data_IF_988274286227
#
_entry.id   IF_988274286227
#
_cell.length_a   1.000
_cell.length_b   1.000
_cell.length_c   1.000
_cell.angle_alpha   90.00
_cell.angle_beta   90.00
_cell.angle_gamma   90.00
#
_symmetry.space_group_name_H-M   'P 1'
#
loop_
_entity.id
_entity.type
_entity.pdbx_description
1 polymer ?
#
# COMPACT_ATOMS: atom_id res chain seq x y z
N UNK A 1 18.06 -14.77 -5.86
CA UNK A 1 17.64 -13.63 -5.73
C UNK A 1 16.12 -13.57 -5.81
N UNK A 2 15.16 -11.71 -5.26
CA UNK A 2 14.54 -11.82 -5.36
C UNK A 2 14.17 -10.50 -6.33
N UNK A 3 13.36 -10.50 -7.26
CA UNK A 3 13.19 -9.20 -7.52
C UNK A 3 11.76 -8.42 -7.68
N UNK A 4 11.66 -7.36 -7.69
CA UNK A 4 10.31 -6.72 -7.86
C UNK A 4 10.06 -5.88 -9.42
N UNK A 5 9.03 -6.67 -9.90
CA UNK A 5 8.89 -5.47 -11.25
C UNK A 5 7.56 -4.95 -11.52
N UNK A 6 7.15 -4.25 -12.16
CA UNK A 6 6.24 -3.75 -12.74
C UNK A 6 5.69 -5.12 -13.91
N UNK A 7 4.28 -5.24 -14.41
CA UNK A 7 4.12 -6.41 -15.24
C UNK A 7 4.80 -5.78 -17.04
N UNK A 8 4.89 -5.05 -16.97
CA UNK A 8 5.39 -3.54 -18.10
C UNK A 8 7.06 -4.13 -18.37
N UNK A 9 8.18 -3.78 -17.12
CA UNK A 9 9.07 -3.85 -17.08
C UNK A 9 9.30 -5.67 -16.97
N UNK A 10 8.98 -6.45 -16.34
CA UNK A 10 8.80 -7.52 -16.74
C UNK A 10 9.13 -8.28 -18.12
N UNK A 11 8.03 -7.73 -19.36
CA UNK A 11 7.98 -7.96 -20.16
C UNK A 11 8.90 -7.62 -21.36
N UNK A 12 9.03 -5.83 -20.74
CA UNK A 12 10.32 -5.36 -21.49
C UNK A 12 11.74 -6.07 -21.45
N UNK A 13 12.07 -7.02 -20.13
CA UNK A 13 13.70 -6.31 -19.74
C UNK A 13 13.62 -8.14 -19.76
N UNK A 14 12.99 -8.64 -18.97
CA UNK A 14 13.01 -10.62 -18.23
C UNK A 14 12.65 -11.44 -19.43
N UNK A 15 11.12 -10.99 -19.59
CA UNK A 15 10.96 -11.96 -21.04
C UNK A 15 10.99 -12.13 -21.93
N UNK A 16 12.34 -11.05 -22.43
CA UNK A 16 13.32 -11.30 -23.66
C UNK A 16 14.56 -11.85 -23.15
N UNK A 17 14.70 -12.21 -21.86
CA UNK A 17 16.18 -13.01 -22.00
C UNK A 17 15.84 -14.28 -21.71
N UNK A 18 15.88 -15.12 -22.63
CA UNK A 18 15.66 -16.31 -22.27
C UNK A 18 16.86 -17.43 -21.33
N UNK A 19 17.73 -16.61 -20.86
CA UNK A 19 18.53 -17.74 -19.57
C UNK A 19 17.55 -17.13 -18.43
N UNK A 20 17.03 -15.75 -18.18
CA UNK A 20 16.53 -15.51 -16.76
C UNK A 20 15.37 -16.19 -16.90
N UNK A 21 14.19 -16.33 -17.88
CA UNK A 21 12.99 -17.37 -17.62
C UNK A 21 12.95 -18.30 -17.40
N UNK A 22 13.94 -18.70 -17.82
CA UNK A 22 14.37 -20.49 -17.27
C UNK A 22 14.89 -20.75 -15.81
N UNK A 23 15.27 -19.73 -15.01
CA UNK A 23 15.95 -19.87 -13.82
C UNK A 23 14.95 -18.74 -12.52
N UNK A 24 14.19 -18.30 -13.42
CA UNK A 24 12.97 -17.15 -12.19
C UNK A 24 11.40 -17.81 -12.30
N UNK A 25 11.09 -18.16 -11.61
CA UNK A 25 9.50 -18.37 -11.67
C UNK A 25 8.63 -16.58 -11.62
N UNK A 26 7.90 -16.49 -12.59
CA UNK A 26 6.81 -15.77 -12.37
C UNK A 26 6.03 -15.56 -11.10
N UNK A 27 5.60 -14.73 -10.16
CA UNK A 27 4.63 -14.74 -9.41
C UNK A 27 3.99 -13.40 -9.40
N UNK A 28 2.67 -13.67 -9.50
CA UNK A 28 2.05 -12.82 -9.75
C UNK A 28 1.81 -11.99 -7.77
N UNK A 29 1.74 -10.69 -7.90
CA UNK A 29 1.28 -10.27 -6.83
C UNK A 29 0.16 -9.35 -7.07
N UNK A 30 -0.87 -9.85 -6.63
CA UNK A 30 -2.28 -8.85 -6.49
C UNK A 30 -2.85 -7.67 -5.38
N UNK A 31 -3.12 -6.91 -5.55
CA UNK A 31 -3.55 -6.04 -4.85
C UNK A 31 -4.51 -6.66 -3.68
N UNK A 32 -4.12 -6.53 -2.18
CA UNK A 32 -4.65 -6.89 -1.24
C UNK A 32 -6.12 -6.77 -1.00
N UNK A 33 -7.10 -7.40 -0.12
CA UNK A 33 -8.24 -7.04 -0.20
C UNK A 33 -8.50 -6.11 0.90
N UNK A 34 -9.32 -5.32 0.74
CA UNK A 34 -9.71 -4.01 2.14
C UNK A 34 -9.62 -4.95 3.36
N UNK A 35 -10.40 -6.08 3.75
CA UNK A 35 -9.64 -6.64 5.37
C UNK A 35 -8.42 -6.86 5.19
N UNK A 36 -7.52 -7.23 4.72
CA UNK A 36 -5.99 -7.18 4.73
C UNK A 36 -5.43 -6.25 4.89
N UNK A 37 -5.84 -5.48 3.83
CA UNK A 37 -5.37 -3.45 4.34
C UNK A 37 -5.67 -3.40 5.56
N UNK A 38 -6.71 -3.28 5.75
CA UNK A 38 -7.27 -2.81 7.63
C UNK A 38 -6.16 -3.71 8.41
N UNK A 39 -5.82 -4.85 8.41
CA UNK A 39 -5.11 -5.49 9.10
C UNK A 39 -4.24 -5.10 9.43
N UNK A 40 -3.55 -4.53 7.88
CA UNK A 40 -2.13 -3.63 7.86
C UNK A 40 -2.06 -2.37 7.95
N UNK A 41 -3.21 -2.01 8.46
CA UNK A 41 -3.48 -0.28 9.06
C UNK A 41 -3.19 -0.53 10.69
N UNK A 42 -4.08 -1.70 11.10
CA UNK A 42 -3.66 -1.85 12.31
C UNK A 42 -2.26 -1.68 12.92
N UNK A 43 -1.41 -3.04 11.89
CA UNK A 43 0.13 -3.00 12.51
C UNK A 43 0.60 -2.02 12.65
N UNK A 44 0.66 -0.76 11.39
CA UNK A 44 1.35 0.30 11.74
C UNK A 44 0.74 1.22 12.23
N UNK A 45 -0.55 1.34 12.56
CA UNK A 45 -0.92 2.15 13.52
C UNK A 45 0.05 2.88 14.91
N UNK A 46 0.43 2.29 15.91
CA UNK A 46 1.11 2.51 16.59
C UNK A 46 2.23 3.31 16.10
N UNK A 47 3.10 2.98 15.09
CA UNK A 47 3.62 4.01 14.27
C UNK A 47 3.74 5.69 14.08
N UNK A 48 2.20 5.81 13.26
CA UNK A 48 1.78 6.89 13.22
C UNK A 48 1.43 8.00 14.31
N UNK A 49 0.95 7.14 15.36
CA UNK A 49 0.68 7.50 16.85
C UNK A 49 1.52 7.88 17.22
N UNK A 50 2.74 7.52 16.85
CA UNK A 50 3.75 8.15 17.64
C UNK A 50 4.48 8.99 17.18
N UNK A 51 4.43 8.98 15.95
CA UNK A 51 5.21 9.96 14.88
C UNK A 51 4.54 11.18 14.89
N UNK A 52 2.89 11.36 14.99
CA UNK A 52 2.47 12.06 14.83
C UNK A 52 1.99 13.12 16.41
N UNK A 53 1.96 11.91 17.32
CA UNK A 53 1.32 12.67 18.62
C UNK A 53 0.19 12.35 18.39
N UNK A 54 -0.57 11.36 17.95
CA UNK A 54 -2.34 11.35 18.00
C UNK A 54 -2.59 10.35 18.29
N UNK A 55 -3.78 10.33 18.67
CA UNK A 55 -4.64 8.92 18.66
C UNK A 55 -5.50 8.68 17.46
N UNK A 56 -5.55 7.31 16.83
CA UNK A 56 -5.99 7.18 15.31
C UNK A 56 -7.09 5.72 15.76
N UNK A 57 -8.46 6.38 16.03
CA UNK A 57 -9.41 5.62 16.02
C UNK A 57 -9.73 4.61 14.78
N UNK A 58 -10.26 3.57 15.11
CA UNK A 58 -10.12 2.34 14.57
C UNK A 58 -11.50 2.90 13.23
N UNK A 59 -12.28 3.69 13.37
CA UNK A 59 -13.42 4.16 12.64
C UNK A 59 -12.60 4.72 11.51
N UNK A 60 -11.61 5.65 11.58
CA UNK A 60 -10.66 5.96 11.17
C UNK A 60 -9.94 5.58 9.96
N UNK A 61 -9.04 4.47 10.44
CA UNK A 61 -8.98 3.08 9.33
C UNK A 61 -9.56 2.40 8.72
N UNK A 62 -11.16 2.06 9.03
CA UNK A 62 -11.97 1.92 8.26
C UNK A 62 -12.05 2.68 6.86
N UNK A 63 -12.63 4.10 7.71
CA UNK A 63 -12.52 4.93 6.33
C UNK A 63 -11.60 5.36 5.00
N UNK A 64 -10.41 5.32 6.23
CA UNK A 64 -8.94 5.50 5.09
C UNK A 64 -9.21 4.34 3.91
N UNK A 65 -9.46 3.40 4.53
CA UNK A 65 -9.48 2.01 3.24
C UNK A 65 -10.81 2.33 2.40
N UNK A 66 -11.97 2.31 2.97
CA UNK A 66 -13.11 2.41 1.90
C UNK A 66 -13.18 3.33 1.28
N UNK A 67 -12.31 4.81 1.76
CA UNK A 67 -12.25 5.99 1.17
C UNK A 67 -11.51 6.02 0.01
N UNK A 68 -10.11 5.51 0.10
CA UNK A 68 -8.80 5.57 -0.74
C UNK A 68 -9.28 4.56 -1.60
N UNK A 69 -10.55 3.38 -1.76
CA UNK A 69 -10.72 2.30 -2.89
C UNK A 69 -11.69 2.99 -3.10
N UNK A 70 -13.02 3.66 -2.97
CA UNK A 70 -14.00 4.48 -3.57
C UNK A 70 -13.14 5.51 -5.01
N UNK A 71 -12.25 6.30 -4.15
CA UNK A 71 -12.36 7.37 -4.40
C UNK A 71 -11.10 7.81 -5.31
N UNK A 72 -9.69 6.74 -4.91
CA UNK A 72 -8.56 6.49 -5.38
C UNK A 72 -8.24 4.96 -6.42
N UNK A 73 -8.84 5.98 -7.69
CA UNK A 73 -8.84 4.92 -8.66
C UNK A 73 -7.26 4.42 -9.17
N UNK A 74 -6.56 5.03 -9.40
CA UNK A 74 -5.13 5.63 -10.34
C UNK A 74 -4.23 4.92 -9.13
N UNK A 75 -4.32 4.29 -7.92
CA UNK A 75 -3.20 3.76 -7.16
C UNK A 75 -3.75 2.20 -6.84
N UNK A 76 -3.03 1.81 -6.19
CA UNK A 76 -3.49 0.38 -5.41
C UNK A 76 -3.33 0.56 -3.97
N UNK A 77 -3.91 -0.33 -3.43
CA UNK A 77 -4.09 -0.88 -1.92
C UNK A 77 -2.60 -1.69 -1.91
N UNK A 78 -2.22 -1.88 -0.67
CA UNK A 78 -2.47 -0.60 0.84
C UNK A 78 -1.86 0.61 0.42
N UNK A 79 -1.18 1.06 -0.41
CA UNK A 79 -0.29 2.26 -0.53
C UNK A 79 -1.44 3.32 -0.68
N UNK A 80 -2.26 3.25 -1.30
CA UNK A 80 -3.36 4.40 -1.33
C UNK A 80 -3.72 4.90 0.28
N UNK A 81 -4.06 3.92 1.04
CA UNK A 81 -4.64 3.80 2.07
C UNK A 81 -3.56 4.50 2.84
N UNK A 82 -2.49 3.99 2.97
CA UNK A 82 -1.39 4.67 3.88
C UNK A 82 -1.30 5.94 3.52
N UNK A 83 -1.26 6.96 2.29
CA UNK A 83 -1.19 7.77 1.91
C UNK A 83 -2.51 8.86 2.04
N UNK A 84 -3.08 8.38 2.22
CA UNK A 84 -4.36 8.88 2.72
C UNK A 84 -4.45 9.28 4.21
N UNK A 85 -4.29 8.21 5.34
CA UNK A 85 -4.02 8.02 6.47
C UNK A 85 -2.84 9.38 6.89
N UNK A 86 -1.66 9.00 6.16
CA UNK A 86 -0.41 10.13 6.02
C UNK A 86 -1.03 11.43 6.63
N UNK A 87 -1.74 11.92 5.45
CA UNK A 87 -1.88 13.57 4.96
C UNK A 87 -2.70 13.91 5.79
N UNK A 88 -4.09 13.15 6.34
CA UNK A 88 -4.53 13.26 7.32
C UNK A 88 -4.29 13.67 8.38
N UNK A 89 -3.29 12.67 9.40
CA UNK A 89 -2.32 12.44 10.62
C UNK A 89 -1.57 14.16 10.21
N UNK A 90 -1.05 13.99 9.09
CA UNK A 90 -0.24 15.71 8.98
C UNK A 90 -0.96 17.03 8.79
N UNK A 91 -2.27 16.49 8.78
CA UNK A 91 -3.58 17.99 8.62
C UNK A 91 -4.04 18.56 10.16
N UNK A 92 -4.19 17.12 10.76
CA UNK A 92 -4.86 17.56 11.92
C UNK A 92 -3.73 18.08 13.02
N UNK A 93 -2.26 17.26 12.50
CA UNK A 93 -1.34 18.23 13.77
C UNK A 93 -1.20 19.17 13.62
N UNK A 94 -0.75 20.07 11.95
CA UNK A 94 -0.88 21.68 11.89
C UNK A 94 -1.79 22.57 12.21
N UNK A 95 -3.12 21.82 12.31
CA UNK A 95 -4.51 22.14 12.60
C UNK A 95 -4.24 22.48 14.53
N UNK A 96 -3.69 21.92 15.36
CA UNK A 96 -3.20 21.78 16.80
C UNK A 96 -2.06 22.66 17.48
#
# INVERSE_FOLDING_TARGET
CIGATTQEEYRKYIEKDRALVRRFDNILVNEPTSEEVLRILYGIRNYFEIYYGLKICDEALLAAVNLSQRYLTTTYLPDKAIDLLDKTCGRVRSEM
#
